data_IF_136314827287
#
_entry.id   IF_136314827287
#
_cell.length_a   1.000
_cell.length_b   1.000
_cell.length_c   1.000
_cell.angle_alpha   90.00
_cell.angle_beta   90.00
_cell.angle_gamma   90.00
#
_symmetry.space_group_name_H-M   'P 1'
#
loop_
_entity.id
_entity.type
_entity.pdbx_description
1 polymer ?
#
# COMPACT_ATOMS: atom_id res chain seq x y z
N UNK A 1 27.70 5.25 14.46
CA UNK A 1 26.35 4.78 15.09
C UNK A 1 25.55 5.28 13.79
N UNK A 2 24.55 4.47 13.24
CA UNK A 2 23.41 5.54 12.38
C UNK A 2 22.13 5.69 13.54
N UNK A 3 21.77 7.17 13.07
CA UNK A 3 20.21 7.25 14.16
C UNK A 3 19.23 7.56 13.23
N UNK A 4 18.29 6.71 13.30
CA UNK A 4 17.11 6.89 12.16
C UNK A 4 15.76 6.99 13.25
N UNK A 5 15.26 7.88 12.26
CA UNK A 5 13.87 8.01 12.68
C UNK A 5 12.86 7.92 12.03
N UNK A 6 11.80 7.23 12.67
CA UNK A 6 10.77 6.93 11.56
C UNK A 6 9.69 8.04 12.05
N UNK A 7 8.20 8.69 10.82
CA UNK A 7 7.85 9.53 11.17
C UNK A 7 6.22 8.88 10.04
N UNK A 8 4.99 8.73 10.72
CA UNK A 8 4.01 8.54 9.95
C UNK A 8 3.84 9.83 9.37
N UNK A 9 2.63 9.52 8.47
CA UNK A 9 1.97 10.72 7.46
C UNK A 9 0.05 10.45 8.19
N UNK A 10 -0.36 11.52 8.59
CA UNK A 10 -1.93 11.26 8.64
C UNK A 10 -2.71 11.42 6.96
N UNK A 11 -1.96 12.07 6.19
CA UNK A 11 -2.80 12.96 4.83
C UNK A 11 -2.00 12.14 3.61
N UNK A 12 -0.41 11.50 3.60
CA UNK A 12 0.63 11.27 2.78
C UNK A 12 0.57 9.77 3.15
N UNK A 13 -0.29 9.12 3.37
CA UNK A 13 0.18 7.64 3.04
C UNK A 13 1.08 6.83 2.58
N UNK A 14 2.13 7.57 3.53
CA UNK A 14 3.79 6.80 4.04
C UNK A 14 4.09 6.93 4.90
N UNK A 15 5.11 6.24 4.87
CA UNK A 15 6.31 6.72 6.53
C UNK A 15 7.51 6.52 6.30
N UNK A 16 7.90 7.74 6.46
CA UNK A 16 9.49 8.32 5.87
C UNK A 16 9.80 8.05 7.13
N UNK A 17 11.30 7.54 6.77
CA UNK A 17 12.79 6.76 7.14
C UNK A 17 13.81 8.15 7.18
N UNK A 18 14.22 8.31 8.16
CA UNK A 18 14.93 10.00 7.74
C UNK A 18 16.77 9.18 8.83
N UNK A 19 17.53 9.45 8.05
CA UNK A 19 19.42 9.45 8.85
C UNK A 19 19.38 10.85 9.25
N UNK A 20 19.33 11.00 10.75
CA UNK A 20 19.32 12.37 11.32
C UNK A 20 20.71 13.05 10.98
N UNK A 21 21.56 12.20 10.84
CA UNK A 21 23.38 12.55 10.75
C UNK A 21 23.39 13.35 9.12
N UNK A 22 22.91 12.36 8.29
CA UNK A 22 22.45 13.00 6.63
C UNK A 22 21.33 14.23 6.95
N UNK A 23 20.83 14.28 6.83
CA UNK A 23 19.69 15.30 7.55
C UNK A 23 18.71 14.94 6.32
N UNK A 24 18.52 13.77 5.77
CA UNK A 24 17.88 13.06 4.85
C UNK A 24 16.89 12.28 5.15
N UNK A 25 15.75 12.25 4.44
CA UNK A 25 14.47 11.14 4.35
C UNK A 25 15.44 10.00 3.04
N UNK A 26 15.55 8.64 3.76
CA UNK A 26 16.93 8.02 2.91
C UNK A 26 14.96 6.69 2.46
N UNK A 27 14.64 6.98 2.66
CA UNK A 27 13.23 5.60 2.37
C UNK A 27 12.16 6.51 2.77
N UNK A 28 10.89 5.50 2.13
CA UNK A 28 9.81 6.18 2.39
C UNK A 28 9.08 4.80 2.10
N UNK A 29 8.42 4.50 3.13
CA UNK A 29 7.36 3.07 3.07
C UNK A 29 6.15 3.27 2.90
N UNK A 30 5.35 1.93 1.66
CA UNK A 30 4.20 2.01 2.02
C UNK A 30 3.02 1.60 2.74
N UNK A 31 1.73 2.43 2.72
CA UNK A 31 1.30 1.80 3.86
C UNK A 31 -0.41 1.60 3.10
N UNK A 32 -0.08 1.14 1.43
CA UNK A 32 -1.26 0.39 0.34
C UNK A 32 -2.48 1.25 0.81
N UNK A 33 -2.04 2.69 0.46
CA UNK A 33 -3.26 4.06 0.49
C UNK A 33 -3.52 4.33 1.68
N UNK A 34 -3.62 4.24 2.70
CA UNK A 34 -3.96 4.14 4.33
C UNK A 34 -3.16 5.23 4.86
N UNK A 35 -3.71 5.73 5.74
CA UNK A 35 -3.29 7.14 6.80
C UNK A 35 -2.31 6.33 7.65
N UNK A 36 -1.43 6.61 8.57
CA UNK A 36 -0.97 6.56 9.73
C UNK A 36 -0.85 6.58 10.83
N UNK A 37 -1.49 6.26 11.59
CA UNK A 37 -2.28 6.41 12.67
C UNK A 37 -1.28 6.51 14.28
N UNK A 38 -0.55 5.45 13.98
CA UNK A 38 0.61 5.09 15.18
C UNK A 38 1.71 4.22 14.76
N UNK A 39 2.87 4.41 15.24
CA UNK A 39 3.85 3.34 15.13
C UNK A 39 4.44 3.07 16.27
N UNK A 40 4.77 1.64 16.33
CA UNK A 40 5.88 0.84 17.47
C UNK A 40 7.01 0.18 17.10
N UNK A 41 8.00 0.16 17.83
CA UNK A 41 9.40 -0.07 17.15
C UNK A 41 9.23 -1.98 18.14
N UNK A 42 9.56 -2.37 17.72
CA UNK A 42 10.29 -3.50 17.87
C UNK A 42 11.23 -4.40 17.90
N UNK A 43 12.33 -4.28 18.91
CA UNK A 43 13.96 -3.72 18.51
C UNK A 43 14.53 -5.31 18.78
N UNK A 44 13.58 -6.37 19.47
CA UNK A 44 14.01 -8.05 18.82
C UNK A 44 14.21 -8.53 17.66
N UNK A 45 12.98 -8.00 17.17
CA UNK A 45 12.63 -8.34 15.95
C UNK A 45 12.96 -7.69 14.63
N UNK A 46 13.79 -6.15 14.77
CA UNK A 46 14.21 -5.08 13.93
C UNK A 46 12.83 -5.33 12.72
N UNK A 47 11.58 -4.89 13.59
CA UNK A 47 10.64 -4.53 13.17
C UNK A 47 9.97 -3.28 13.49
N UNK A 48 9.23 -2.65 12.34
CA UNK A 48 8.54 -1.57 13.07
C UNK A 48 6.86 -1.48 12.58
N UNK A 49 5.84 -1.52 13.19
CA UNK A 49 4.69 -2.11 13.03
C UNK A 49 3.96 -0.26 13.25
N UNK A 50 3.15 -0.20 11.99
CA UNK A 50 1.96 0.82 11.99
C UNK A 50 0.68 0.27 12.06
N UNK A 51 0.38 1.30 12.63
CA UNK A 51 -1.39 1.11 13.06
C UNK A 51 -1.87 1.98 11.57
N UNK A 52 -2.81 1.57 10.70
CA UNK A 52 -2.94 2.70 9.89
C UNK A 52 -5.00 2.87 9.41
N UNK A 53 -4.95 3.87 8.79
CA UNK A 53 -6.77 4.01 8.76
C UNK A 53 -6.80 3.95 7.86
N UNK A 54 -7.68 3.29 6.73
CA UNK A 54 -8.47 3.38 5.36
C UNK A 54 -9.40 4.44 5.15
N UNK A 55 -8.99 5.76 4.91
CA UNK A 55 -9.78 6.59 4.21
C UNK A 55 -11.22 6.54 3.74
N UNK A 56 -11.55 5.50 2.74
CA UNK A 56 -11.69 5.20 1.82
C UNK A 56 -12.73 4.30 2.14
N UNK A 57 -12.95 4.02 3.49
CA UNK A 57 -14.28 3.17 4.18
C UNK A 57 -14.62 3.87 4.96
N UNK A 58 -16.38 3.29 4.94
CA UNK A 58 -17.46 4.22 6.26
C UNK A 58 -16.86 3.04 7.09
N UNK A 59 -17.61 3.35 8.73
CA UNK A 59 -17.86 2.78 9.64
C UNK A 59 -18.48 1.57 9.39
N UNK A 60 -19.31 1.16 8.43
CA UNK A 60 -19.95 -0.07 8.22
C UNK A 60 -19.29 -0.74 7.50
N UNK A 61 -18.30 -0.67 7.02
CA UNK A 61 -17.14 -1.19 6.18
C UNK A 61 -17.27 -1.20 4.67
N UNK A 62 -17.99 -0.50 4.21
CA UNK A 62 -18.71 -0.01 2.66
C UNK A 62 -17.31 0.68 2.50
N UNK A 63 -16.69 0.66 1.18
CA UNK A 63 -15.27 1.55 0.49
C UNK A 63 -16.37 2.18 -0.40
N UNK A 64 -16.07 3.40 -0.52
CA UNK A 64 -16.41 4.50 -1.61
C UNK A 64 -15.13 4.96 -2.43
N UNK A 65 -15.17 5.73 -3.60
CA UNK A 65 -14.56 6.36 -4.17
C UNK A 65 -13.44 5.78 -5.22
N UNK A 66 -13.63 3.86 -4.76
CA UNK A 66 -12.56 3.46 -5.86
C UNK A 66 -13.37 3.23 -6.88
N UNK A 67 -11.99 3.29 -8.15
CA UNK A 67 -12.09 2.81 -9.39
C UNK A 67 -11.25 2.08 -9.41
N UNK A 68 -11.06 1.43 -11.00
CA UNK A 68 -10.35 0.10 -11.22
C UNK A 68 -8.91 0.42 -11.56
N UNK A 69 -8.16 0.26 -10.54
CA UNK A 69 -7.18 -0.03 -10.53
C UNK A 69 -5.76 0.20 -11.88
N UNK A 70 -4.57 0.56 -12.16
CA UNK A 70 -3.79 1.00 -13.26
C UNK A 70 -2.49 0.01 -12.89
N UNK A 71 -3.19 -1.73 -13.43
CA UNK A 71 -2.01 -2.46 -13.06
C UNK A 71 -0.35 -2.09 -13.43
N UNK A 72 0.56 -1.97 -12.61
CA UNK A 72 1.63 -1.97 -13.63
C UNK A 72 2.39 -2.75 -14.34
N UNK A 73 3.06 -2.49 -15.46
CA UNK A 73 3.40 -3.95 -16.53
C UNK A 73 4.27 -4.63 -15.66
N UNK A 74 4.18 -6.17 -15.80
CA UNK A 74 4.33 -7.11 -14.74
C UNK A 74 3.97 -7.79 -13.76
N UNK A 75 3.07 -6.99 -13.39
CA UNK A 75 2.16 -7.29 -12.33
C UNK A 75 0.88 -7.73 -12.20
N UNK A 76 0.62 -7.99 -13.57
CA UNK A 76 -1.32 -8.37 -13.85
C UNK A 76 -0.90 -9.79 -14.02
N UNK A 77 -2.15 -10.50 -13.31
CA UNK A 77 -1.80 -11.96 -13.06
C UNK A 77 -1.40 -12.56 -11.03
N UNK A 78 -0.83 -11.55 -10.39
CA UNK A 78 -0.62 -11.47 -9.13
C UNK A 78 -1.42 -11.59 -8.34
N UNK A 79 -2.71 -11.12 -8.15
CA UNK A 79 -3.98 -10.95 -7.74
C UNK A 79 -4.91 -12.18 -7.63
N UNK A 80 -4.56 -13.52 -8.04
CA UNK A 80 -4.90 -14.56 -8.03
C UNK A 80 -6.05 -15.31 -9.56
N UNK A 81 -4.79 -16.15 -10.38
CA UNK A 81 -5.97 -17.39 -10.66
C UNK A 81 -6.13 -17.40 -12.57
N UNK A 82 -5.97 -16.52 -13.12
CA UNK A 82 -6.18 -16.65 -14.41
C UNK A 82 -4.89 -17.43 -15.08
N UNK A 83 -4.63 -18.62 -16.18
CA UNK A 83 -3.70 -18.95 -16.94
C UNK A 83 -4.22 -18.07 -18.07
N UNK A 84 -3.12 -17.32 -18.13
CA UNK A 84 -3.21 -15.92 -19.65
C UNK A 84 -3.26 -17.09 -20.89
N UNK A 85 -4.36 -16.73 -21.95
CA UNK A 85 -3.91 -16.93 -23.25
C UNK A 85 -5.05 -15.89 -24.28
N UNK A 86 -4.76 -14.57 -23.74
CA UNK A 86 -5.69 -13.55 -24.81
C UNK A 86 -4.57 -12.37 -24.16
N UNK A 87 -4.12 -11.75 -25.54
CA UNK A 87 -3.30 -10.92 -25.42
C UNK A 87 -3.80 -9.64 -25.24
N UNK A 88 -3.82 -9.19 -24.11
CA UNK A 88 -4.69 -7.99 -23.67
C UNK A 88 -3.94 -6.99 -23.52
N UNK A 89 -5.27 -5.62 -24.25
CA UNK A 89 -4.67 -4.17 -24.69
C UNK A 89 -4.07 -3.79 -23.41
N UNK A 90 -3.26 -2.92 -23.45
CA UNK A 90 -2.34 -1.60 -22.55
C UNK A 90 -2.89 -1.25 -21.73
N UNK A 91 -4.50 -1.33 -22.02
CA UNK A 91 -5.60 -0.32 -21.23
C UNK A 91 -6.61 -1.04 -20.39
N UNK A 92 -6.33 -2.30 -20.32
CA UNK A 92 -7.44 -3.01 -19.66
C UNK A 92 -6.87 -3.14 -18.63
N UNK A 93 -8.26 -2.74 -17.85
CA UNK A 93 -8.56 -2.71 -16.27
C UNK A 93 -8.75 -4.10 -15.81
N UNK A 94 -7.70 -4.22 -14.86
CA UNK A 94 -8.16 -5.74 -13.80
C UNK A 94 -9.55 -5.41 -12.86
N UNK A 95 -10.73 -5.99 -13.89
CA UNK A 95 -12.06 -5.74 -12.54
C UNK A 95 -11.62 -6.50 -11.59
N UNK A 96 -10.62 -6.80 -10.83
CA UNK A 96 -10.91 -7.32 -9.27
C UNK A 96 -9.40 -6.40 -8.56
N UNK A 97 -9.11 -5.39 -9.48
CA UNK A 97 -8.08 -4.54 -8.51
C UNK A 97 -8.66 -3.49 -8.74
N UNK A 98 -8.82 -2.87 -7.10
CA UNK A 98 -9.19 -1.42 -7.55
C UNK A 98 -8.19 -0.42 -6.87
N UNK A 99 -8.34 0.80 -7.09
CA UNK A 99 -7.56 1.52 -6.34
C UNK A 99 -8.26 3.12 -5.82
N UNK A 100 -7.74 3.67 -5.17
CA UNK A 100 -8.41 4.55 -4.33
C UNK A 100 -8.51 6.17 -5.41
N UNK A 101 -10.01 6.94 -5.90
CA UNK A 101 -9.66 7.78 -6.79
C UNK A 101 -8.55 9.03 -6.24
N UNK A 102 -8.76 9.11 -5.08
CA UNK A 102 -8.36 10.28 -4.28
C UNK A 102 -7.48 9.98 -3.18
N UNK A 103 -6.86 8.64 -3.34
CA UNK A 103 -5.52 8.43 -3.31
C UNK A 103 -4.38 9.59 -3.30
N UNK A 104 -3.46 9.50 -2.39
CA UNK A 104 -2.28 10.51 -2.15
C UNK A 104 -1.17 10.14 -3.44
N UNK A 105 -0.88 8.80 -3.37
CA UNK A 105 0.16 8.24 -4.36
C UNK A 105 -0.56 7.30 -5.82
N UNK A 106 -0.18 7.06 -6.83
CA UNK A 106 -0.51 6.11 -7.81
C UNK A 106 -0.03 5.13 -7.19
N UNK A 107 -0.73 3.72 -8.20
CA UNK A 107 -0.85 2.42 -7.77
C UNK A 107 0.74 2.32 -8.16
N UNK A 108 1.55 2.85 -8.63
CA UNK A 108 2.88 2.33 -9.05
C UNK A 108 4.02 2.90 -8.51
N UNK A 109 3.78 3.89 -7.39
CA UNK A 109 4.56 4.86 -6.60
C UNK A 109 5.85 4.34 -5.97
N UNK A 110 5.18 3.22 -5.16
CA UNK A 110 6.18 2.60 -4.27
C UNK A 110 7.18 0.79 -5.43
N UNK A 111 6.59 1.62 -6.40
CA UNK A 111 6.74 0.06 -7.60
C UNK A 111 6.53 -1.30 -7.78
N UNK A 112 5.20 -1.15 -6.72
CA UNK A 112 4.45 -2.43 -6.12
C UNK A 112 2.92 -1.63 -6.24
N UNK A 113 2.25 -2.75 -6.88
CA UNK A 113 0.88 -1.77 -6.92
C UNK A 113 -0.32 -3.01 -5.49
N UNK A 114 -0.35 -2.06 -4.47
CA UNK A 114 -0.44 -2.41 -3.05
C UNK A 114 -1.58 -1.53 -2.24
N UNK A 115 -2.94 -2.28 -2.16
CA UNK A 115 -4.13 -1.31 -1.98
C UNK A 115 -4.68 -2.33 -0.41
N UNK A 116 -4.63 -1.01 0.86
CA UNK A 116 -4.48 -2.05 2.00
C UNK A 116 -6.24 -2.59 2.10
N UNK A 117 -6.90 -1.66 1.34
CA UNK A 117 -8.83 -1.88 1.73
C UNK A 117 -9.03 -1.31 2.82
N UNK A 118 -8.56 -2.01 3.99
CA UNK A 118 -9.39 -1.82 5.32
C UNK A 118 -8.12 -1.53 5.95
N UNK A 119 -8.74 -0.66 6.88
CA UNK A 119 -7.70 -0.34 8.39
C UNK A 119 -6.63 -1.55 8.62
N UNK A 120 -5.30 -1.46 9.05
CA UNK A 120 -4.57 -2.61 9.26
C UNK A 120 -3.37 -1.82 9.49
N UNK A 121 -2.58 -3.44 10.62
CA UNK A 121 -1.75 -3.09 11.29
C UNK A 121 -0.53 -3.62 10.01
N UNK A 122 0.52 -3.12 10.03
CA UNK A 122 1.43 -3.27 8.42
C UNK A 122 2.68 -3.53 9.79
N UNK A 123 3.03 -4.64 9.04
CA UNK A 123 4.88 -4.96 9.60
C UNK A 123 5.87 -4.67 8.63
N UNK A 124 6.79 -3.88 8.84
CA UNK A 124 7.75 -3.96 8.23
C UNK A 124 9.06 -4.37 8.81
N UNK A 125 9.86 -5.56 8.18
CA UNK A 125 10.91 -6.42 8.75
C UNK A 125 11.68 -5.85 7.82
N UNK A 126 13.23 -5.23 9.16
CA UNK A 126 14.40 -4.29 8.41
C UNK A 126 16.12 -6.16 7.98
N UNK A 127 15.48 -6.13 7.67
CA UNK A 127 16.40 -7.46 6.57
C UNK A 127 17.68 -7.21 5.90
N UNK A 128 18.88 -7.67 6.23
CA UNK A 128 20.07 -7.35 4.62
C UNK A 128 19.77 -8.04 3.55
N UNK A 129 18.87 -8.83 3.11
CA UNK A 129 18.38 -9.42 2.08
C UNK A 129 16.80 -9.57 2.40
N UNK A 130 16.18 -8.48 2.02
CA UNK A 130 14.76 -8.26 2.18
C UNK A 130 14.42 -9.10 0.60
N UNK A 131 12.86 -9.34 0.67
CA UNK A 131 12.54 -9.98 -0.39
C UNK A 131 11.60 -9.16 -0.60
N UNK A 132 11.57 -8.07 -2.04
CA UNK A 132 10.67 -6.93 -1.97
C UNK A 132 9.27 -7.71 -2.60
N UNK A 133 9.18 -8.95 -3.45
CA UNK A 133 8.49 -9.70 -3.85
C UNK A 133 7.29 -9.93 -2.64
N UNK A 134 7.68 -9.75 -1.56
CA UNK A 134 6.38 -10.52 -0.97
C UNK A 134 5.70 -8.97 -0.31
N UNK A 135 4.72 -9.07 -0.61
CA UNK A 135 3.51 -8.63 -0.47
C UNK A 135 2.27 -8.83 1.07
N UNK A 136 2.49 -7.95 1.59
CA UNK A 136 0.81 -8.17 2.31
C UNK A 136 -0.24 -8.59 1.23
N UNK A 137 -1.62 -9.35 1.57
CA UNK A 137 -2.22 -9.28 1.19
C UNK A 137 -3.46 -8.31 0.27
N UNK A 138 -3.59 -8.48 -0.80
CA UNK A 138 -4.42 -6.98 -1.42
C UNK A 138 -5.72 -6.60 -0.65
N UNK A 139 -6.00 -5.74 -0.98
CA UNK A 139 -7.44 -4.97 -0.21
C UNK A 139 -8.84 -6.02 -1.50
N UNK A 140 -9.41 -5.71 -0.57
CA UNK A 140 -11.28 -6.23 -1.36
C UNK A 140 -12.19 -5.64 -1.71
N UNK A 141 -11.73 -3.93 -1.83
CA UNK A 141 -12.42 -2.90 -2.61
C UNK A 141 -13.04 -3.32 -3.68
N UNK A 142 -14.13 -3.00 -4.01
CA UNK A 142 -15.02 -2.85 -5.21
C UNK A 142 -15.15 -1.52 -5.44
N UNK A 143 -15.12 -1.30 -7.42
CA UNK A 143 -15.97 -0.34 -7.57
C UNK A 143 -17.18 -0.24 -6.77
N UNK A 144 -17.84 1.08 -6.31
CA UNK A 144 -18.65 0.95 -6.27
C UNK A 144 -20.03 0.75 -7.19
N UNK A 145 -20.70 0.40 -7.36
CA UNK A 145 -22.61 0.26 -8.52
C UNK A 145 -23.19 1.38 -7.24
N UNK A 146 -23.71 2.25 -8.27
CA UNK A 146 -24.57 3.33 -7.82
C UNK A 146 -25.12 2.78 -7.47
N UNK A 147 -25.44 2.86 -5.43
CA UNK A 147 -26.38 2.30 -4.99
C UNK A 147 -27.14 3.76 -5.17
N UNK A 148 -28.13 3.60 -5.82
CA UNK A 148 -29.72 4.77 -5.89
C UNK A 148 -30.49 4.21 -4.23
#
# INVERSE_FOLDING_TARGET
MITVVFTGTHKAEQIKVWDVRARACVYELATGNNSVQSLAWDAPNNCLYAATECEHMDRLGNHHDYRYAKIPKGQRGRTEGLEDDEEYDEDDEDPDCCWPSKAWHKEDYFGYLFDSGDNRIIRYAFKEDPNPSVLPEYGHATVGGDSW
#
